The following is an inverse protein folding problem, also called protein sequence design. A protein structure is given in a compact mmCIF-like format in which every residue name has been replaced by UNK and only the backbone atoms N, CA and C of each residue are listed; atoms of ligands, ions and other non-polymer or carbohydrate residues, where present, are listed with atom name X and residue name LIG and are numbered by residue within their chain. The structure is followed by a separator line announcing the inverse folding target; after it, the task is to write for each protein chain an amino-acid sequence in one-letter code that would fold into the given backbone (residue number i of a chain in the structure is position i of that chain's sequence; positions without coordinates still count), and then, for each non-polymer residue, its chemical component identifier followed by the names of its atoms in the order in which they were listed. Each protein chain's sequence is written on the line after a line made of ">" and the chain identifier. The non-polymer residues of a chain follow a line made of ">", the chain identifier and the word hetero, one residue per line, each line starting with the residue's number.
data_IF_072130033295
#
_entry.id   IF_072130033295
#
_cell.length_a   1.000
_cell.length_b   1.000
_cell.length_c   1.000
_cell.angle_alpha   90.00
_cell.angle_beta   90.00
_cell.angle_gamma   90.00
#
_symmetry.space_group_name_H-M   'P 1'
#
loop_
_entity.id
_entity.type
_entity.pdbx_description
1 polymer ?
#
# COMPACT_ATOMS: atom_id res chain seq x y z
N UNK A 1 8.69 -33.80 23.05
CA UNK A 1 7.93 -31.92 22.31
C UNK A 1 8.41 -31.41 22.13
N UNK A 2 7.87 -30.92 21.22
CA UNK A 2 8.99 -29.78 20.24
C UNK A 2 9.01 -28.57 21.07
N UNK A 3 9.95 -27.81 21.61
CA UNK A 3 10.40 -26.72 22.41
C UNK A 3 9.60 -25.14 21.99
N UNK A 4 9.94 -25.52 20.31
CA UNK A 4 9.95 -24.28 19.83
C UNK A 4 8.76 -23.85 18.82
N UNK A 5 7.90 -24.93 18.59
CA UNK A 5 6.03 -24.63 18.55
C UNK A 5 5.17 -24.15 19.65
N UNK A 6 5.66 -24.73 20.62
CA UNK A 6 5.14 -24.23 21.93
C UNK A 6 6.24 -23.12 22.62
N UNK A 7 7.06 -22.43 22.17
CA UNK A 7 7.87 -21.26 22.31
C UNK A 7 7.30 -20.29 21.51
N UNK A 8 6.83 -20.53 20.40
CA UNK A 8 6.19 -19.43 19.25
C UNK A 8 4.58 -19.46 19.70
N UNK A 9 3.69 -20.01 20.08
CA UNK A 9 2.73 -20.66 20.72
C UNK A 9 2.62 -19.67 21.93
N UNK A 10 3.89 -20.02 22.93
CA UNK A 10 3.81 -18.63 24.19
C UNK A 10 4.41 -17.72 23.73
N UNK A 11 5.16 -17.17 22.71
CA UNK A 11 5.08 -16.28 22.20
C UNK A 11 4.19 -15.26 21.58
N UNK A 12 3.41 -16.02 20.65
CA UNK A 12 2.18 -15.69 20.29
C UNK A 12 1.08 -14.54 21.27
N UNK A 13 0.90 -15.78 22.59
CA UNK A 13 -0.15 -15.31 23.61
C UNK A 13 0.67 -14.69 24.60
N UNK A 14 1.72 -14.53 24.69
CA UNK A 14 3.13 -13.03 25.40
C UNK A 14 3.04 -11.75 24.84
N UNK A 15 3.01 -12.20 23.76
CA UNK A 15 2.91 -10.79 22.83
C UNK A 15 1.63 -10.05 23.08
N UNK A 16 0.93 -10.49 23.99
CA UNK A 16 0.04 -9.75 24.21
C UNK A 16 -1.45 -9.42 23.17
N UNK A 17 -0.88 -10.19 21.68
CA UNK A 17 -1.56 -9.34 20.57
C UNK A 17 -2.92 -10.25 20.29
N UNK A 18 -4.02 -9.87 20.83
CA UNK A 18 -5.00 -10.55 20.12
C UNK A 18 -5.40 -8.87 18.90
N UNK A 19 -6.17 -9.99 17.81
CA UNK A 19 -6.64 -9.14 17.12
C UNK A 19 -7.92 -8.85 17.48
N UNK A 20 -8.38 -7.30 17.10
CA UNK A 20 -9.50 -7.06 17.54
C UNK A 20 -10.62 -8.19 16.91
N UNK A 21 -11.93 -8.32 17.37
CA UNK A 21 -13.32 -9.05 16.94
C UNK A 21 -13.47 -7.99 15.59
N UNK A 22 -13.41 -8.52 14.01
CA UNK A 22 -13.90 -7.73 12.98
C UNK A 22 -15.09 -7.52 12.68
N UNK A 23 -15.24 -6.53 14.06
CA UNK A 23 -16.74 -5.48 14.01
C UNK A 23 -16.25 -3.82 14.42
N UNK A 24 -17.22 -3.06 13.46
CA UNK A 24 -16.75 -1.63 14.09
C UNK A 24 -16.13 -0.96 15.21
N UNK A 25 -16.94 -1.79 16.51
CA UNK A 25 -16.93 -1.14 17.81
C UNK A 25 -15.79 -1.86 18.41
N UNK A 26 -15.69 -2.94 18.23
CA UNK A 26 -14.10 -3.82 18.65
C UNK A 26 -12.73 -3.02 18.35
N UNK A 27 -12.86 -2.64 16.80
CA UNK A 27 -11.62 -2.00 16.23
C UNK A 27 -11.76 -0.81 16.92
N UNK A 28 -12.51 -0.13 16.85
CA UNK A 28 -12.49 1.74 17.15
C UNK A 28 -12.12 1.87 18.91
N UNK A 29 -12.90 0.46 19.29
CA UNK A 29 -12.69 1.18 21.38
C UNK A 29 -11.20 0.26 21.30
N UNK A 30 -10.37 -0.42 20.27
CA UNK A 30 -9.38 -0.68 19.93
C UNK A 30 -7.88 -0.17 19.75
N UNK A 31 -8.41 0.71 18.55
CA UNK A 31 -7.42 1.90 18.29
C UNK A 31 -7.34 3.12 19.35
N UNK A 32 -8.62 3.89 20.01
CA UNK A 32 -8.85 4.34 20.77
C UNK A 32 -8.09 3.96 22.13
N UNK A 33 -8.01 2.32 22.71
CA UNK A 33 -7.57 2.39 24.02
C UNK A 33 -6.54 2.04 23.74
N UNK A 34 -5.88 1.87 22.95
CA UNK A 34 -4.37 1.20 22.85
C UNK A 34 -3.23 2.07 21.76
N UNK A 35 -4.29 2.65 20.71
CA UNK A 35 -2.91 3.78 20.02
C UNK A 35 -3.31 5.20 20.49
N UNK A 36 -4.61 5.88 20.20
CA UNK A 36 -4.64 7.35 20.18
C UNK A 36 -4.47 7.69 22.15
N UNK A 37 -5.24 7.26 23.01
CA UNK A 37 -5.17 7.28 24.90
C UNK A 37 -2.94 7.00 25.10
N UNK A 38 -2.76 6.08 24.10
CA UNK A 38 -1.47 5.75 25.12
C UNK A 38 -0.55 6.08 24.41
N UNK A 39 0.50 6.78 24.77
CA UNK A 39 1.56 7.54 24.60
C UNK A 39 2.65 6.98 23.86
N UNK A 40 2.84 5.63 24.61
CA UNK A 40 3.82 4.31 24.64
C UNK A 40 3.35 3.44 23.71
N UNK A 41 2.36 3.29 23.06
CA UNK A 41 2.04 2.33 22.41
C UNK A 41 3.08 1.82 21.42
N UNK A 42 3.41 0.34 21.67
CA UNK A 42 3.94 -0.22 20.92
C UNK A 42 3.88 -0.10 19.50
N UNK A 43 2.68 0.32 18.88
CA UNK A 43 2.75 0.24 17.43
C UNK A 43 3.19 1.51 17.31
N UNK A 44 4.07 2.71 18.16
CA UNK A 44 4.84 3.50 17.26
C UNK A 44 5.98 2.87 16.60
N UNK A 45 6.37 1.64 17.11
CA UNK A 45 7.29 0.97 16.71
C UNK A 45 7.24 -0.54 15.53
N UNK A 46 5.93 -0.39 15.39
CA UNK A 46 5.56 -1.81 14.90
C UNK A 46 4.02 -1.48 13.34
N UNK A 47 4.49 -2.41 12.85
CA UNK A 47 3.35 -2.22 11.36
C UNK A 47 2.20 -2.30 11.66
N UNK A 48 1.49 -1.38 11.38
CA UNK A 48 -0.28 -1.99 12.44
C UNK A 48 -1.05 -3.26 11.81
N UNK A 49 -1.84 -3.83 12.73
CA UNK A 49 -2.20 -5.43 11.99
C UNK A 49 -3.08 -5.18 11.01
N UNK A 50 -3.33 -6.32 10.36
CA UNK A 50 -3.49 -6.11 9.02
C UNK A 50 -5.16 -6.12 9.29
N UNK A 51 -6.10 -6.83 10.29
CA UNK A 51 -7.24 -6.40 10.60
C UNK A 51 -7.69 -4.88 10.41
N UNK A 52 -6.92 -3.88 10.99
CA UNK A 52 -7.19 -2.77 11.16
C UNK A 52 -6.72 -1.91 9.65
N UNK A 53 -5.87 -2.06 8.98
CA UNK A 53 -5.82 -1.81 8.15
C UNK A 53 -6.49 -1.82 6.81
N UNK A 54 -7.02 -3.39 6.92
CA UNK A 54 -8.12 -3.77 6.04
C UNK A 54 -9.27 -2.60 6.57
N UNK A 55 -9.53 -2.77 7.37
CA UNK A 55 -11.06 -1.98 8.41
C UNK A 55 -10.69 -0.65 7.65
N UNK A 56 -9.36 -0.10 7.78
CA UNK A 56 -9.34 1.40 7.58
C UNK A 56 -9.57 1.73 6.11
N UNK A 57 -8.17 0.96 4.88
CA UNK A 57 -9.14 0.68 3.10
C UNK A 57 -10.46 0.78 3.54
N UNK A 58 -11.33 -0.30 3.65
CA UNK A 58 -12.83 -0.65 3.72
C UNK A 58 -13.41 1.02 3.90
N UNK A 59 -13.08 1.96 5.43
CA UNK A 59 -13.42 3.09 5.13
C UNK A 59 -12.86 4.13 4.47
N UNK A 60 -12.39 3.61 3.66
CA UNK A 60 -11.62 5.00 2.92
C UNK A 60 -12.70 4.58 1.19
N UNK A 61 -12.56 3.31 1.21
CA UNK A 61 -13.16 3.22 -0.04
C UNK A 61 -14.87 3.05 -0.06
N UNK A 62 -15.56 2.94 0.98
CA UNK A 62 -16.75 2.97 1.37
C UNK A 62 -17.10 3.81 2.51
N UNK A 63 -16.91 5.06 2.11
CA UNK A 63 -17.63 6.53 2.75
C UNK A 63 -18.87 6.56 2.47
N UNK A 64 -19.72 7.09 3.46
CA UNK A 64 -20.81 7.71 3.19
C UNK A 64 -21.15 8.67 2.05
N UNK A 65 -20.16 9.58 2.44
CA UNK A 65 -20.14 10.25 1.02
C UNK A 65 -18.82 10.08 0.45
N UNK A 66 -18.51 9.77 -0.83
CA UNK A 66 -17.56 9.10 -1.81
C UNK A 66 -16.26 9.50 -1.40
N UNK A 67 -15.49 8.85 -1.78
CA UNK A 67 -13.98 8.52 -1.12
C UNK A 67 -13.38 10.62 -1.82
N UNK A 68 -12.98 10.94 -0.74
CA UNK A 68 -12.50 12.03 -0.47
C UNK A 68 -11.28 11.98 -1.44
N UNK A 69 -10.88 12.82 -2.30
CA UNK A 69 -9.85 12.94 -3.10
C UNK A 69 -8.39 12.95 -2.31
N UNK A 70 -8.45 13.77 -1.37
CA UNK A 70 -7.40 13.71 -0.13
C UNK A 70 -6.82 12.51 0.20
N UNK A 71 -7.97 11.53 0.74
CA UNK A 71 -7.71 10.42 1.29
C UNK A 71 -7.26 9.24 0.29
N UNK A 72 -6.40 9.71 -1.05
CA UNK A 72 -6.34 8.72 -1.92
C UNK A 72 -4.89 8.07 -1.83
N UNK A 73 -3.91 9.12 -1.04
CA UNK A 73 -2.00 8.84 -0.77
C UNK A 73 -2.29 7.71 0.20
N UNK A 74 -3.06 7.98 1.43
CA UNK A 74 -3.27 6.73 2.68
C UNK A 74 -3.74 5.91 2.15
N UNK A 75 -4.65 6.03 1.24
CA UNK A 75 -5.06 4.63 0.43
C UNK A 75 -4.15 4.05 -0.23
N UNK A 76 -3.61 4.62 -1.17
CA UNK A 76 -2.29 3.51 -1.55
C UNK A 76 -1.32 3.33 -0.80
N UNK A 77 -0.76 4.28 0.68
CA UNK A 77 0.17 3.44 1.55
C UNK A 77 -0.35 2.37 2.72
N UNK A 78 -1.60 2.57 2.76
CA UNK A 78 -2.22 1.04 2.92
C UNK A 78 -2.07 -0.25 2.45
N UNK A 79 -2.54 0.27 0.98
CA UNK A 79 -2.11 -0.54 -0.03
C UNK A 79 -1.27 -1.36 -0.17
N UNK A 80 0.01 -0.26 -0.15
CA UNK A 80 1.26 -0.72 0.08
C UNK A 80 1.46 -1.63 1.00
N UNK A 81 1.00 -1.38 2.69
CA UNK A 81 1.11 -2.05 3.47
C UNK A 81 0.87 -3.24 3.53
N UNK A 82 -0.77 -3.74 2.69
CA UNK A 82 -0.90 -4.62 2.54
C UNK A 82 0.42 -5.79 1.70
N UNK A 83 0.70 -5.17 0.49
CA UNK A 83 1.64 -5.93 -0.17
C UNK A 83 2.64 -6.32 0.72
N UNK A 84 3.18 -5.52 1.55
CA UNK A 84 4.57 -6.28 2.64
C UNK A 84 3.70 -7.26 3.47
N UNK A 85 2.20 -7.18 3.98
CA UNK A 85 1.97 -8.75 4.17
C UNK A 85 1.94 -9.51 3.44
N UNK A 86 1.69 -9.58 2.17
CA UNK A 86 1.67 -10.38 1.41
C UNK A 86 3.55 -10.92 0.50
N UNK A 87 3.83 -10.31 0.67
CA UNK A 87 5.79 -10.34 0.66
C UNK A 87 6.31 -11.08 1.61
N UNK A 88 5.88 -10.79 3.08
CA UNK A 88 6.29 -11.34 3.98
C UNK A 88 5.79 -12.74 4.52
N UNK A 89 4.47 -12.71 3.85
CA UNK A 89 3.66 -14.23 3.92
C UNK A 89 4.42 -15.06 2.84
N UNK A 90 4.16 -14.52 1.86
CA UNK A 90 5.40 -15.54 0.57
C UNK A 90 6.89 -15.95 1.15
N UNK A 91 7.66 -15.25 1.78
CA UNK A 91 8.87 -15.51 2.20
C UNK A 91 8.91 -16.94 3.20
N UNK A 92 7.57 -16.30 3.98
CA UNK A 92 7.26 -17.41 5.37
C UNK A 92 7.08 -18.99 4.65
N UNK A 93 6.50 -19.22 3.48
CA UNK A 93 6.03 -20.03 3.28
C UNK A 93 7.39 -20.79 2.05
N UNK A 94 7.71 -19.93 1.53
CA UNK A 94 8.78 -20.71 1.48
C UNK A 94 10.03 -20.96 2.10
N UNK A 95 10.24 -20.58 3.07
CA UNK A 95 10.96 -20.86 4.58
C UNK A 95 10.37 -22.41 5.09
N UNK A 96 9.24 -22.13 5.23
CA UNK A 96 8.35 -23.23 5.84
C UNK A 96 8.08 -24.90 5.04
N UNK A 97 8.62 -24.53 3.30
CA UNK A 97 8.34 -25.52 2.30
C UNK A 97 10.01 -25.66 2.53
N UNK A 98 10.94 -24.93 2.47
CA UNK A 98 12.28 -25.37 2.42
C UNK A 98 13.06 -25.91 3.61
N UNK A 99 12.53 -25.96 4.96
CA UNK A 99 12.34 -26.54 6.00
C UNK A 99 11.59 -28.06 5.94
N UNK A 100 10.97 -28.20 4.93
CA UNK A 100 9.89 -29.08 5.27
C UNK A 100 10.76 -30.13 4.42
N UNK A 101 11.27 -29.63 3.26
CA UNK A 101 11.94 -30.09 2.62
C UNK A 101 12.95 -30.95 2.83
N UNK A 102 13.69 -30.10 3.90
CA UNK A 102 15.29 -30.56 4.49
C UNK A 102 15.16 -31.84 5.78
N UNK A 103 13.89 -31.70 6.16
CA UNK A 103 13.55 -32.52 7.45
C UNK A 103 12.91 -33.87 6.76
N UNK A 104 11.77 -33.79 5.82
CA UNK A 104 11.67 -35.13 5.40
C UNK A 104 12.99 -35.82 4.59
N UNK A 105 13.87 -35.64 4.17
CA UNK A 105 15.15 -36.12 4.01
C UNK A 105 16.15 -36.73 5.38
N UNK A 106 15.57 -36.31 6.34
CA UNK A 106 16.42 -36.99 7.41
C UNK A 106 15.70 -37.35 8.81
N UNK A 107 14.47 -37.96 8.54
CA UNK A 107 13.49 -38.70 9.28
C UNK A 107 13.00 -38.89 10.96
N UNK A 108 13.61 -37.40 11.17
CA UNK A 108 13.21 -37.40 12.90
C UNK A 108 12.25 -36.21 13.49
N UNK A 109 11.52 -35.46 12.52
CA UNK A 109 10.38 -34.37 12.86
C UNK A 109 9.49 -34.23 12.07
N UNK A 110 8.14 -33.62 12.51
CA UNK A 110 7.22 -33.44 12.61
C UNK A 110 7.33 -32.11 11.22
N UNK A 111 6.62 -33.03 10.27
CA UNK A 111 6.87 -32.10 8.64
C UNK A 111 5.47 -31.91 8.33
N UNK A 112 5.42 -30.32 7.50
CA UNK A 112 3.77 -30.59 6.69
C UNK A 112 3.25 -31.41 6.42
N UNK A 113 1.77 -31.49 6.41
CA UNK A 113 1.34 -32.50 5.24
C UNK A 113 1.36 -32.20 4.34
N UNK A 114 1.03 -33.18 3.30
CA UNK A 114 0.81 -32.91 1.83
C UNK A 114 -0.15 -32.34 1.45
N UNK A 115 -1.60 -31.75 1.90
CA UNK A 115 -2.23 -30.89 2.06
C UNK A 115 -1.80 -29.38 2.01
N UNK A 116 -0.89 -29.35 3.45
CA UNK A 116 -0.23 -28.06 3.53
C UNK A 116 0.42 -27.91 2.98
N UNK A 117 1.51 -28.86 2.24
CA UNK A 117 2.54 -28.17 0.90
C UNK A 117 1.54 -27.99 -0.22
N UNK A 118 0.93 -28.63 -0.46
CA UNK A 118 0.00 -27.91 -1.75
C UNK A 118 -0.79 -26.58 -1.46
N UNK A 119 -1.10 -26.56 -0.59
CA UNK A 119 -1.80 -25.21 -0.27
C UNK A 119 -0.87 -23.70 -0.30
N UNK A 120 0.56 -24.73 0.54
CA UNK A 120 1.45 -23.24 0.08
C UNK A 120 2.08 -22.87 -0.61
N UNK A 121 2.35 -24.10 -2.00
CA UNK A 121 2.97 -24.07 -3.60
C UNK A 121 1.87 -23.24 -4.21
N UNK A 122 0.73 -23.58 -4.01
CA UNK A 122 -0.77 -22.67 -4.69
C UNK A 122 -0.62 -21.55 -4.30
N UNK A 123 -0.37 -21.12 -2.73
CA UNK A 123 -0.23 -19.42 -2.76
C UNK A 123 1.32 -18.88 -3.47
N UNK A 124 2.07 -19.28 -3.49
CA UNK A 124 3.21 -19.25 -4.40
C UNK A 124 3.24 -19.22 -5.88
N UNK A 125 2.12 -19.96 -6.33
CA UNK A 125 2.17 -19.72 -7.89
C UNK A 125 1.12 -18.36 -8.05
N UNK A 126 0.37 -17.97 -6.96
CA UNK A 126 -1.02 -17.03 -7.33
C UNK A 126 0.39 -15.29 -6.69
N UNK A 127 1.32 -15.54 -6.58
CA UNK A 127 1.97 -14.45 -6.00
C UNK A 127 2.56 -13.84 -6.83
N UNK A 128 2.99 -13.65 -8.16
CA UNK A 128 3.45 -12.63 -9.33
C UNK A 128 1.44 -11.92 -10.10
N UNK A 129 0.67 -13.10 -9.92
CA UNK A 129 -0.38 -12.21 -10.45
C UNK A 129 -1.06 -11.15 -10.04
N UNK A 130 -1.01 -11.56 -7.89
CA UNK A 130 -1.28 -10.39 -7.18
C UNK A 130 -0.64 -9.47 -7.30
N UNK A 131 0.74 -9.37 -7.37
CA UNK A 131 1.72 -8.64 -7.25
C UNK A 131 1.11 -7.61 -8.57
N UNK A 132 1.34 -7.89 -9.97
CA UNK A 132 1.08 -7.71 -10.87
C UNK A 132 -0.41 -6.57 -10.68
N UNK A 133 -1.59 -7.20 -9.68
CA UNK A 133 -2.79 -6.56 -9.78
C UNK A 133 -2.28 -5.15 -9.24
N UNK A 134 -1.37 -5.37 -7.53
CA UNK A 134 -0.53 -4.43 -6.58
C UNK A 134 -0.26 -3.01 -7.47
N UNK A 135 1.06 -3.14 -8.31
CA UNK A 135 0.97 -2.92 -8.97
C UNK A 135 -0.04 -1.59 -10.06
N UNK A 136 -1.05 -2.67 -10.86
CA UNK A 136 -2.25 -1.77 -12.03
C UNK A 136 -2.65 -1.14 -10.77
N UNK A 137 -3.34 -1.10 -9.31
CA UNK A 137 -4.09 -0.64 -8.23
C UNK A 137 -3.38 0.69 -8.52
N UNK A 138 -1.73 0.67 -7.80
CA UNK A 138 -0.81 1.86 -7.23
C UNK A 138 -0.88 3.00 -8.98
N UNK A 139 -0.86 2.36 -10.22
CA UNK A 139 -0.64 3.35 -11.47
C UNK A 139 -1.95 3.75 -11.62
N UNK A 140 -3.00 2.99 -11.70
CA UNK A 140 -4.59 3.72 -11.57
C UNK A 140 -4.79 4.63 -10.69
N UNK A 141 -4.16 4.01 -9.20
CA UNK A 141 -5.10 5.56 -8.69
C UNK A 141 -4.08 6.86 -8.54
N UNK A 142 -2.90 6.60 -8.84
CA UNK A 142 -1.69 7.75 -8.70
C UNK A 142 -2.59 8.52 -9.78
N UNK A 143 -2.74 8.02 -11.15
CA UNK A 143 -3.61 8.75 -12.64
C UNK A 143 -4.50 9.57 -12.04
N UNK A 144 -5.69 8.57 -11.70
CA UNK A 144 -6.96 9.03 -10.93
C UNK A 144 -7.15 9.99 -10.30
N UNK A 145 -6.12 9.94 -9.13
CA UNK A 145 -6.15 11.05 -8.58
C UNK A 145 -5.20 12.37 -9.03
N UNK A 146 -4.36 12.60 -9.59
CA UNK A 146 -4.11 14.00 -10.41
C UNK A 146 -5.06 14.27 -11.47
N UNK A 147 -5.53 12.96 -12.26
CA UNK A 147 -6.78 13.87 -12.93
C UNK A 147 -8.18 14.78 -12.50
N UNK A 148 -8.16 13.96 -11.36
CA UNK A 148 -9.12 14.55 -10.20
C UNK A 148 -8.80 16.13 -9.55
N UNK A 149 -7.87 15.94 -9.34
CA UNK A 149 -7.18 17.10 -8.59
C UNK A 149 -7.36 18.21 -9.97
N UNK A 150 -7.05 18.09 -10.88
CA UNK A 150 -6.67 18.79 -11.96
C UNK A 150 -7.82 19.45 -12.40
N UNK A 151 -9.04 18.82 -12.48
CA UNK A 151 -10.61 18.40 -13.59
C UNK A 151 -11.68 18.68 -12.31
N UNK A 152 -10.90 18.83 -11.31
CA UNK A 152 -12.01 19.63 -9.89
C UNK A 152 -12.75 21.08 -10.08
N UNK A 153 -13.93 21.50 -9.28
CA UNK A 153 -14.39 22.32 -9.24
C UNK A 153 -14.37 22.95 -7.84
N UNK A 154 -13.55 23.77 -7.25
CA UNK A 154 -12.49 24.66 -8.29
C UNK A 154 -11.30 23.90 -8.68
N UNK A 155 -10.49 23.57 -9.68
CA UNK A 155 -9.39 22.88 -10.12
C UNK A 155 -8.09 23.12 -8.80
N UNK A 156 -7.38 22.32 -8.33
CA UNK A 156 -6.46 22.32 -7.21
C UNK A 156 -5.51 22.07 -7.36
N UNK A 157 -5.47 23.03 -8.50
CA UNK A 157 -3.70 22.76 -9.47
C UNK A 157 -2.47 22.63 -8.84
N UNK A 158 -2.07 23.16 -7.93
CA UNK A 158 -1.08 23.41 -6.77
C UNK A 158 -0.57 21.60 -6.17
N UNK A 159 -1.85 21.03 -5.45
CA UNK A 159 -2.41 19.94 -5.08
C UNK A 159 -2.00 18.82 -6.18
N UNK A 160 -2.42 19.12 -7.42
CA UNK A 160 -2.15 18.43 -8.61
C UNK A 160 -0.56 18.06 -8.84
N UNK A 161 0.06 19.31 -8.56
CA UNK A 161 1.75 19.50 -8.99
C UNK A 161 2.30 18.76 -7.80
N UNK A 162 1.85 18.85 -6.90
CA UNK A 162 2.46 18.22 -5.90
C UNK A 162 2.28 16.83 -5.72
N UNK A 163 1.03 16.41 -6.16
CA UNK A 163 1.06 14.54 -6.27
C UNK A 163 1.74 14.12 -7.69
N UNK A 164 1.97 14.97 -7.96
CA UNK A 164 3.25 14.73 -9.53
C UNK A 164 4.15 14.21 -9.39
N UNK A 165 5.04 15.29 -8.03
CA UNK A 165 6.01 15.02 -7.62
C UNK A 165 6.19 13.95 -6.82
N UNK A 166 4.93 13.85 -5.97
CA UNK A 166 4.90 12.81 -4.82
C UNK A 166 5.15 11.36 -5.47
N UNK A 167 3.99 11.28 -6.48
CA UNK A 167 4.12 10.14 -7.03
C UNK A 167 4.63 9.61 -8.81
N UNK A 168 5.29 10.44 -9.27
CA UNK A 168 6.63 10.66 -10.13
C UNK A 168 7.50 10.99 -9.90
N UNK A 169 8.51 10.67 -8.97
CA UNK A 169 9.52 11.79 -8.51
C UNK A 169 10.63 11.68 -9.20
N UNK A 170 10.74 11.23 -10.56
CA UNK A 170 11.73 10.71 -11.58
C UNK A 170 11.57 11.61 -12.58
N UNK A 171 10.00 12.80 -12.52
CA UNK A 171 10.16 13.48 -13.50
C UNK A 171 10.11 14.73 -13.08
N UNK A 172 10.62 14.91 -11.82
CA UNK A 172 11.14 16.23 -11.35
C UNK A 172 12.57 15.95 -10.47
N UNK A 173 14.08 16.01 -10.95
CA UNK A 173 15.33 16.10 -10.31
C UNK A 173 14.95 17.38 -8.98
N UNK A 174 14.51 18.25 -9.38
CA UNK A 174 14.89 19.34 -8.15
C UNK A 174 14.28 19.41 -7.11
N UNK A 175 13.11 18.47 -7.11
CA UNK A 175 11.94 18.08 -6.43
C UNK A 175 13.08 16.97 -5.33
N UNK A 176 13.13 16.14 -6.03
CA UNK A 176 14.07 14.33 -5.56
C UNK A 176 15.10 15.65 -4.52
N UNK A 177 15.93 15.93 -5.59
CA UNK A 177 16.94 16.78 -4.55
C UNK A 177 16.86 17.11 -3.16
N UNK A 178 15.32 18.07 -3.31
CA UNK A 178 15.28 19.06 -2.12
C UNK A 178 14.66 18.26 -1.19
N UNK A 179 13.29 17.04 -1.24
CA UNK A 179 13.16 16.36 -0.88
C UNK A 179 13.62 15.20 -0.13
N UNK A 180 14.95 14.90 -0.69
CA UNK A 180 15.34 13.59 -0.51
C UNK A 180 14.89 12.30 -0.75
N UNK A 181 13.67 12.14 -1.69
CA UNK A 181 13.18 11.28 -2.76
C UNK A 181 11.06 11.72 -1.91
N UNK A 182 10.42 10.55 -2.79
CA UNK A 182 9.05 10.53 -2.60
C UNK A 182 8.79 10.10 -1.02
N UNK A 183 7.83 10.74 -0.73
CA UNK A 183 7.19 10.24 0.83
C UNK A 183 6.59 9.20 0.70
N UNK A 184 6.31 8.30 -0.39
CA UNK A 184 4.87 7.37 -1.09
C UNK A 184 5.70 6.27 -0.45
N UNK A 185 5.13 5.26 0.12
CA UNK A 185 5.35 3.73 0.19
C UNK A 185 5.62 3.02 -1.05
N UNK A 186 5.08 3.07 -1.99
CA UNK A 186 4.69 1.88 -2.84
C UNK A 186 6.37 2.43 -3.61
N UNK A 187 7.34 3.76 -3.43
CA UNK A 187 8.43 3.53 -3.88
C UNK A 187 9.82 2.56 -3.50
N UNK A 188 9.02 2.43 -2.29
CA UNK A 188 10.00 1.28 -1.47
C UNK A 188 10.86 0.14 -2.18
N UNK A 189 9.76 -0.63 -2.90
CA UNK A 189 9.85 -2.07 -2.92
C UNK A 189 9.72 -2.21 -4.66
N UNK A 190 9.72 -1.42 -5.39
CA UNK A 190 9.44 -1.29 -6.94
C UNK A 190 10.77 -1.93 -7.63
N UNK A 191 10.35 -2.78 -8.48
CA UNK A 191 11.59 -3.69 -9.56
C UNK A 191 11.95 -2.21 -10.63
N UNK A 192 13.23 -2.56 -11.18
CA UNK A 192 13.45 -1.48 -12.28
C UNK A 192 11.82 -1.50 -13.77
N UNK A 193 11.82 -2.35 -13.67
CA UNK A 193 10.59 -2.55 -14.72
C UNK A 193 9.20 -1.64 -14.39
N UNK A 194 8.35 -1.76 -13.33
CA UNK A 194 7.91 -1.18 -12.60
C UNK A 194 7.48 0.08 -12.25
N UNK A 195 9.27 0.49 -11.88
CA UNK A 195 9.95 1.78 -12.05
C UNK A 195 9.41 2.82 -13.36
N UNK A 196 9.97 1.79 -14.53
CA UNK A 196 9.73 2.23 -15.49
C UNK A 196 8.24 2.70 -16.35
N UNK A 197 7.34 1.65 -15.96
CA UNK A 197 6.27 1.41 -15.95
C UNK A 197 5.53 2.72 -15.22
N UNK A 198 5.72 2.95 -14.21
CA UNK A 198 5.05 4.07 -13.15
C UNK A 198 5.65 5.50 -13.75
N UNK A 199 6.94 5.25 -14.02
CA UNK A 199 7.42 6.89 -15.12
C UNK A 199 6.38 7.06 -16.79
N UNK A 200 5.87 6.23 -17.07
CA UNK A 200 5.26 6.36 -18.06
C UNK A 200 3.95 6.80 -17.80
N UNK A 201 3.28 5.95 -16.84
CA UNK A 201 2.06 6.77 -16.45
C UNK A 201 2.39 8.48 -15.69
N UNK A 202 3.28 8.32 -14.96
CA UNK A 202 3.68 10.32 -14.82
C UNK A 202 3.40 10.97 -15.83
N UNK A 203 4.38 10.50 -17.35
CA UNK A 203 4.50 10.85 -18.47
C UNK A 203 2.95 11.35 -19.08
N UNK A 204 2.40 10.37 -19.20
CA UNK A 204 0.88 10.55 -19.95
C UNK A 204 -0.13 11.35 -19.05
N UNK A 205 0.11 11.33 -17.24
CA UNK A 205 -0.32 12.64 -17.11
C UNK A 205 0.11 13.65 -17.09
N UNK A 206 1.18 13.95 -17.07
CA UNK A 206 1.95 15.26 -17.32
C UNK A 206 1.13 15.79 -18.69
N UNK A 207 1.30 15.03 -19.97
CA UNK A 207 0.19 15.21 -21.11
C UNK A 207 -0.78 15.43 -21.05
N UNK A 208 -1.93 14.82 -20.41
CA UNK A 208 -3.15 15.19 -20.18
C UNK A 208 -3.09 16.77 -19.40
N UNK A 209 -2.31 17.03 -18.74
CA UNK A 209 -2.22 18.65 -18.44
C UNK A 209 -1.94 19.37 -19.20
N UNK A 210 -1.14 19.08 -19.83
CA UNK A 210 -0.23 20.19 -20.50
C UNK A 210 -1.34 20.39 -21.63
N UNK A 211 -2.07 19.15 -22.51
CA UNK A 211 -3.01 19.34 -23.51
C UNK A 211 -4.53 20.19 -22.93
N UNK A 212 -4.86 19.21 -21.80
CA UNK A 212 -5.79 20.23 -21.32
C UNK A 212 -5.83 21.84 -20.74
N UNK A 213 -5.01 22.17 -20.78
CA UNK A 213 -4.06 23.47 -20.68
C UNK A 213 -4.23 24.14 -21.54
N UNK A 214 -3.67 23.68 -22.79
CA UNK A 214 -3.90 23.96 -24.52
C UNK A 214 -5.13 24.07 -24.76
N UNK A 215 -5.76 23.32 -24.54
CA UNK A 215 -7.28 23.36 -25.19
C UNK A 215 -8.17 24.23 -24.56
N UNK A 216 -8.07 24.73 -23.34
CA UNK A 216 -8.50 25.63 -22.15
C UNK A 216 -8.06 26.91 -22.69
N UNK A 217 -6.90 27.15 -22.88
CA UNK A 217 -6.50 28.32 -23.57
C UNK A 217 -6.77 28.78 -24.67
N UNK A 218 -7.05 27.97 -25.92
CA UNK A 218 -7.33 27.99 -27.73
C UNK A 218 -8.94 28.64 -26.86
N UNK A 219 -10.02 28.22 -26.49
CA UNK A 219 -10.86 28.75 -25.97
C UNK A 219 -11.44 29.82 -25.52
N UNK A 220 -10.38 30.74 -24.86
CA UNK A 220 -10.56 31.20 -23.34
C UNK A 220 -11.38 31.24 -22.67
N UNK A 221 -11.36 30.29 -21.92
CA UNK A 221 -12.31 29.73 -21.04
C UNK A 221 -11.56 30.31 -19.41
N UNK A 222 -12.45 30.86 -18.72
CA UNK A 222 -12.17 32.49 -17.42
C UNK A 222 -11.50 31.77 -16.71
N UNK A 223 -11.44 30.52 -15.86
CA UNK A 223 -10.05 29.92 -14.97
C UNK A 223 -8.44 30.02 -15.73
N UNK A 224 -8.51 29.94 -16.94
CA UNK A 224 -6.78 30.04 -17.33
C UNK A 224 -6.49 31.68 -17.00
N UNK A 225 -7.09 32.34 -16.25
CA UNK A 225 -6.29 33.74 -16.82
C UNK A 225 -6.18 33.67 -14.91
N UNK A 226 -6.15 32.78 -13.96
CA UNK A 226 -5.93 32.61 -12.49
C UNK A 226 -5.15 31.71 -11.90
N UNK A 227 -4.38 30.98 -12.92
CA UNK A 227 -3.21 29.79 -12.98
C UNK A 227 -1.81 30.18 -13.20
N UNK A 228 -1.78 31.90 -13.28
CA UNK A 228 -0.26 32.18 -14.39
C UNK A 228 0.33 33.45 -13.23
N UNK A 229 -0.44 34.12 -12.44
CA UNK A 229 0.01 35.00 -11.62
C UNK A 229 0.86 34.41 -10.56
#
# INVERSE_FOLDING_TARGET
>A
MNTTLQELRAYIKASGFESPAPNHASISAYIETNIIKNPNSLFKHRVPPLDIVLYAIRRLLAPPDAPRLRDIPDLLDFVTTIEFYRKLALQKVEEALTIHRYYQANDDHLTLTDEEVQRLDEYKIEGPDLRSVYIEIVLQYCQWDIYKLWTSDPPSTADATLRLCEYFPQLNDKYRALTGGSPRLFHYDLTDTERDTLSLRGIDSCTFICDSSEWAKVRQLPWVRCSLM
#
